data_IF_744508233560
#
_entry.id   IF_744508233560
#
_cell.length_a   1.000
_cell.length_b   1.000
_cell.length_c   1.000
_cell.angle_alpha   90.00
_cell.angle_beta   90.00
_cell.angle_gamma   90.00
#
_symmetry.space_group_name_H-M   'P 1'
#
loop_
_entity.id
_entity.type
_entity.pdbx_description
1 polymer ?
#
# COMPACT_ATOMS: atom_id res chain seq x y z
N UNK A 1 34.58 21.00 18.98
CA UNK A 1 32.84 20.23 20.03
C UNK A 1 31.69 21.06 19.13
N UNK A 2 31.41 21.93 18.77
CA UNK A 2 29.76 22.51 17.97
C UNK A 2 29.83 21.63 16.74
N UNK A 3 30.78 21.09 15.98
CA UNK A 3 30.71 20.48 15.01
C UNK A 3 30.43 19.16 14.91
N UNK A 4 30.67 18.36 16.01
CA UNK A 4 30.88 17.55 16.20
C UNK A 4 29.02 17.10 16.59
N UNK A 5 28.09 17.47 17.03
CA UNK A 5 27.03 17.52 17.48
C UNK A 5 25.95 17.75 16.02
N UNK A 6 26.64 18.94 15.19
CA UNK A 6 25.71 19.03 14.15
C UNK A 6 26.00 17.63 12.61
N UNK A 7 26.98 17.00 13.08
CA UNK A 7 26.92 16.16 12.53
C UNK A 7 26.44 14.58 12.89
N UNK A 8 26.20 14.20 14.35
CA UNK A 8 25.50 13.71 14.72
C UNK A 8 23.88 14.07 14.71
N UNK A 9 23.63 15.07 14.34
CA UNK A 9 22.09 15.51 14.06
C UNK A 9 21.25 15.31 12.77
N UNK A 10 22.71 15.76 11.42
CA UNK A 10 22.72 14.94 10.13
C UNK A 10 22.16 13.56 9.87
N UNK A 11 22.76 12.52 11.07
CA UNK A 11 23.23 11.13 11.05
C UNK A 11 21.91 11.04 11.45
N UNK A 12 20.97 11.51 12.31
CA UNK A 12 19.51 11.37 13.28
C UNK A 12 18.52 12.03 12.10
N UNK A 13 18.29 12.59 11.05
CA UNK A 13 17.85 13.06 10.15
C UNK A 13 17.35 11.99 8.90
N UNK A 14 18.32 11.16 8.96
CA UNK A 14 18.63 10.24 7.45
C UNK A 14 17.65 8.70 7.96
N UNK A 15 16.92 8.36 9.31
CA UNK A 15 16.41 7.65 9.43
C UNK A 15 14.60 8.01 9.13
N UNK A 16 14.17 8.84 8.96
CA UNK A 16 12.63 9.38 9.34
C UNK A 16 12.37 8.99 7.71
N UNK A 17 13.12 8.11 6.22
CA UNK A 17 12.96 7.91 5.00
C UNK A 17 12.26 6.74 5.07
N UNK A 18 11.73 5.72 6.15
CA UNK A 18 11.51 4.94 6.09
C UNK A 18 10.19 4.59 6.17
N UNK A 19 9.32 5.44 5.40
CA UNK A 19 7.85 5.53 5.44
C UNK A 19 7.30 4.41 4.12
N UNK A 20 8.41 3.06 3.70
CA UNK A 20 7.89 2.34 2.70
C UNK A 20 8.00 1.25 3.41
N UNK A 21 7.42 -0.42 3.02
CA UNK A 21 7.25 -1.24 3.54
C UNK A 21 8.35 -1.86 3.22
N UNK A 22 9.22 -2.38 3.90
CA UNK A 22 10.51 -3.20 3.67
C UNK A 22 9.93 -4.44 2.56
N UNK A 23 8.61 -5.04 3.34
CA UNK A 23 8.32 -6.17 2.26
C UNK A 23 7.66 -6.13 1.16
N UNK A 24 6.80 -4.85 0.76
CA UNK A 24 6.51 -4.25 -0.33
C UNK A 24 7.53 -4.37 -1.58
N UNK A 25 8.98 -3.06 -0.99
CA UNK A 25 9.89 -3.26 -1.58
C UNK A 25 10.32 -4.33 -2.55
N UNK A 26 10.73 -5.66 -0.93
CA UNK A 26 11.23 -6.37 -1.83
C UNK A 26 11.06 -7.18 -2.32
N UNK A 27 9.71 -7.27 -2.27
CA UNK A 27 8.64 -8.09 -3.31
C UNK A 27 8.60 -7.27 -4.83
N UNK A 28 8.39 -6.17 -4.80
CA UNK A 28 8.67 -5.12 -5.98
C UNK A 28 10.49 -5.42 -6.77
N UNK A 29 11.04 -4.90 -5.98
CA UNK A 29 13.15 -5.37 -6.37
C UNK A 29 12.92 -6.88 -6.94
N UNK A 30 12.20 -7.86 -6.41
CA UNK A 30 12.06 -9.63 -6.68
C UNK A 30 11.95 -9.31 -7.86
N UNK A 31 10.69 -9.08 -8.70
CA UNK A 31 10.27 -9.32 -9.96
C UNK A 31 10.25 -7.91 -10.95
N UNK A 32 10.78 -6.75 -11.10
CA UNK A 32 11.30 -5.53 -11.34
C UNK A 32 11.71 -5.46 -12.42
N UNK A 33 12.71 -6.85 -12.87
CA UNK A 33 13.30 -6.91 -14.13
C UNK A 33 12.31 -7.83 -15.39
N UNK A 34 11.51 -8.68 -14.85
CA UNK A 34 10.99 -9.68 -15.63
C UNK A 34 9.78 -8.79 -16.67
N UNK A 35 9.61 -9.04 -18.16
CA UNK A 35 9.25 -8.81 -18.97
C UNK A 35 7.81 -8.36 -18.96
N UNK A 36 7.35 -9.28 -18.33
CA UNK A 36 5.66 -9.01 -18.16
C UNK A 36 5.25 -8.59 -16.81
N UNK A 37 6.42 -7.98 -15.81
CA UNK A 37 5.78 -7.29 -14.74
C UNK A 37 5.36 -6.10 -14.85
N UNK A 38 3.92 -5.67 -14.25
CA UNK A 38 3.37 -4.48 -14.45
C UNK A 38 3.65 -3.50 -13.37
N UNK A 39 3.69 -2.41 -13.53
CA UNK A 39 4.29 -1.21 -12.43
C UNK A 39 4.00 -0.26 -12.63
N UNK A 40 3.32 0.98 -11.63
CA UNK A 40 3.37 1.60 -12.34
C UNK A 40 3.69 2.58 -11.00
N UNK A 41 4.39 3.69 -10.65
CA UNK A 41 4.71 4.62 -9.51
C UNK A 41 4.24 6.34 -10.16
N UNK A 42 2.96 6.61 -9.32
CA UNK A 42 2.23 8.05 -9.56
C UNK A 42 2.78 8.83 -7.76
N UNK A 43 3.82 10.12 -8.19
CA UNK A 43 3.51 11.03 -7.29
C UNK A 43 3.27 12.29 -7.50
N UNK A 44 2.45 12.61 -6.61
CA UNK A 44 2.08 14.20 -6.56
C UNK A 44 0.35 14.21 -6.16
N UNK A 45 -0.23 14.92 -6.84
CA UNK A 45 -1.68 14.68 -7.41
C UNK A 45 -2.70 13.86 -8.08
N UNK A 46 -2.96 12.64 -6.66
CA UNK A 46 -3.92 11.75 -7.42
C UNK A 46 -4.71 11.97 -8.25
N UNK A 47 -5.26 13.31 -7.79
CA UNK A 47 -6.88 13.26 -8.48
C UNK A 47 -6.67 13.86 -9.86
N UNK A 48 -5.68 14.76 -10.10
CA UNK A 48 -5.19 14.73 -11.86
C UNK A 48 -5.06 13.55 -12.44
N UNK A 49 -4.77 12.37 -11.87
CA UNK A 49 -4.58 11.32 -12.71
C UNK A 49 -6.22 10.53 -12.54
N UNK A 50 -6.42 10.85 -11.51
CA UNK A 50 -8.29 10.22 -11.27
C UNK A 50 -9.26 10.78 -12.28
N UNK A 51 -8.71 11.75 -12.42
CA UNK A 51 -9.80 12.57 -13.21
C UNK A 51 -9.21 12.53 -15.08
N UNK A 52 -8.40 12.38 -15.22
CA UNK A 52 -7.75 12.25 -16.42
C UNK A 52 -8.46 10.22 -16.71
N UNK A 53 -8.59 9.66 -15.83
CA UNK A 53 -8.92 8.28 -16.11
C UNK A 53 -10.44 8.23 -15.99
N UNK A 54 -11.26 9.33 -15.92
CA UNK A 54 -12.51 9.51 -15.11
C UNK A 54 -13.09 8.49 -13.77
N UNK A 55 -12.50 8.16 -13.03
CA UNK A 55 -13.11 7.34 -12.08
C UNK A 55 -13.51 7.95 -11.32
N UNK A 56 -14.93 7.63 -11.20
CA UNK A 56 -16.30 8.40 -10.49
C UNK A 56 -15.96 8.68 -8.77
N UNK A 57 -15.31 9.13 -8.28
CA UNK A 57 -14.66 9.35 -6.81
C UNK A 57 -15.64 10.45 -6.49
N UNK A 58 -16.83 10.42 -6.88
CA UNK A 58 -18.08 11.64 -6.39
C UNK A 58 -18.68 10.92 -4.92
N UNK A 59 -18.24 10.23 -3.88
CA UNK A 59 -18.27 9.91 -2.40
C UNK A 59 -17.34 10.34 -2.06
N UNK A 60 -17.60 11.78 -1.39
CA UNK A 60 -17.39 12.59 -0.56
C UNK A 60 -15.90 12.12 0.22
N UNK A 61 -16.03 10.82 0.91
CA UNK A 61 -15.17 10.50 1.71
C UNK A 61 -14.52 9.87 0.69
N UNK A 62 -14.61 9.35 -0.03
CA UNK A 62 -13.39 8.90 -1.37
C UNK A 62 -12.38 9.62 -1.71
N UNK A 63 -13.37 10.93 -2.33
CA UNK A 63 -12.77 12.25 -2.54
C UNK A 63 -11.25 12.67 -1.35
N UNK A 64 -11.72 12.76 0.06
CA UNK A 64 -10.85 13.38 0.44
C UNK A 64 -9.93 12.51 0.93
N UNK A 65 -9.82 10.78 1.05
CA UNK A 65 -8.77 9.90 0.81
C UNK A 65 -8.29 10.03 -0.30
N UNK A 66 -8.65 10.01 -1.37
CA UNK A 66 -8.10 10.43 -2.67
C UNK A 66 -6.85 11.62 -2.86
N UNK A 67 -7.18 12.91 -2.30
CA UNK A 67 -6.81 13.79 -1.65
C UNK A 67 -5.45 13.80 -0.99
N UNK A 68 -5.62 12.90 -0.11
CA UNK A 68 -4.93 13.05 0.96
C UNK A 68 -3.78 11.51 0.33
N UNK A 69 -3.81 11.10 -0.61
CA UNK A 69 -2.76 10.39 -1.42
C UNK A 69 -1.36 10.83 -1.67
N UNK A 70 -0.21 11.32 -1.53
CA UNK A 70 1.19 11.96 -1.94
C UNK A 70 1.74 11.19 -3.00
N UNK A 71 1.66 9.43 -2.85
CA UNK A 71 2.07 8.51 -3.73
C UNK A 71 1.06 7.09 -3.72
N UNK A 72 1.30 6.81 -5.00
CA UNK A 72 0.62 5.45 -5.19
C UNK A 72 1.67 4.72 -6.01
N UNK A 73 1.75 3.68 -5.46
CA UNK A 73 2.91 2.05 -6.16
C UNK A 73 2.05 0.62 -6.33
N UNK A 74 1.88 1.13 -7.93
CA UNK A 74 0.83 -0.20 -8.30
C UNK A 74 1.81 -1.38 -8.88
N UNK A 75 1.23 -2.71 -8.05
CA UNK A 75 2.18 -3.63 -9.46
C UNK A 75 1.47 -5.01 -9.13
N UNK A 76 1.64 -5.65 -10.39
CA UNK A 76 1.26 -7.05 -10.55
C UNK A 76 2.31 -7.98 -10.72
N UNK A 77 2.00 -9.54 -10.12
CA UNK A 77 3.28 -9.67 -10.67
C UNK A 77 3.11 -10.91 -11.83
N UNK A 78 4.24 -11.67 -12.54
CA UNK A 78 4.40 -11.62 -14.27
C UNK A 78 3.19 -13.05 -13.81
N UNK A 79 2.88 -13.30 -15.10
CA UNK A 79 2.21 -14.76 -15.37
C UNK A 79 2.59 -15.95 -15.25
N UNK A 80 3.80 -15.71 -15.23
CA UNK A 80 4.62 -17.40 -15.08
C UNK A 80 4.85 -17.93 -13.69
N UNK A 81 4.24 -16.98 -12.37
CA UNK A 81 4.53 -16.73 -11.50
C UNK A 81 3.62 -17.84 -10.90
N UNK A 82 3.80 -19.21 -10.54
CA UNK A 82 3.03 -20.71 -10.09
C UNK A 82 2.89 -19.85 -8.54
N UNK A 83 3.79 -19.39 -7.51
CA UNK A 83 3.81 -19.70 -6.57
C UNK A 83 3.59 -17.84 -5.42
N UNK A 84 2.31 -17.28 -6.44
CA UNK A 84 1.83 -16.18 -6.20
C UNK A 84 0.86 -16.27 -4.92
N UNK A 85 0.57 -17.50 -4.37
CA UNK A 85 -0.05 -17.81 -3.54
C UNK A 85 1.39 -17.57 -2.01
N UNK A 86 2.48 -18.16 -2.64
CA UNK A 86 3.40 -18.01 -1.59
C UNK A 86 3.90 -16.14 -1.14
N UNK A 87 4.10 -15.63 -2.45
CA UNK A 87 4.86 -14.43 -2.13
C UNK A 87 3.53 -13.68 -1.68
N UNK A 88 2.05 -13.97 -1.73
CA UNK A 88 1.00 -13.06 -0.86
C UNK A 88 0.86 -13.71 0.68
N UNK A 89 1.22 -14.52 0.99
CA UNK A 89 1.35 -14.81 2.20
C UNK A 89 2.74 -14.51 2.64
N UNK A 90 3.93 -14.63 2.36
CA UNK A 90 5.08 -13.96 2.71
C UNK A 90 5.04 -12.50 3.17
N UNK A 91 4.33 -11.77 1.67
CA UNK A 91 3.92 -10.46 2.29
C UNK A 91 3.01 -10.16 3.15
N UNK A 92 1.97 -10.61 3.48
CA UNK A 92 0.80 -10.55 4.81
C UNK A 92 2.19 -10.85 6.15
N UNK A 93 2.88 -11.75 5.50
CA UNK A 93 3.52 -11.94 7.28
C UNK A 93 4.73 -10.78 7.27
N UNK A 94 5.43 -10.18 6.39
CA UNK A 94 6.11 -9.36 6.22
C UNK A 94 5.45 -7.85 6.60
N UNK A 95 4.49 -7.70 6.15
CA UNK A 95 3.33 -6.37 7.00
C UNK A 95 3.01 -6.43 8.35
N UNK A 96 2.48 -7.91 8.68
CA UNK A 96 2.52 -8.12 10.18
C UNK A 96 3.70 -7.78 10.81
N UNK A 97 5.21 -8.41 10.67
CA UNK A 97 6.64 -7.96 11.02
C UNK A 97 6.66 -6.42 11.37
N UNK A 98 6.20 -5.05 10.33
CA UNK A 98 6.74 -4.36 9.81
C UNK A 98 5.31 -3.31 10.82
N UNK A 99 4.32 -3.91 11.62
CA UNK A 99 3.15 -3.28 12.52
C UNK A 99 2.77 -2.32 11.57
N UNK A 100 1.80 -3.15 10.48
CA UNK A 100 0.82 -2.82 9.88
C UNK A 100 -0.60 -3.65 10.78
N UNK A 101 -1.15 -2.27 10.78
CA UNK A 101 -2.64 -3.62 11.22
C UNK A 101 -3.32 -3.85 9.86
N UNK A 102 -3.96 -4.70 10.00
CA UNK A 102 -5.50 -5.55 8.87
C UNK A 102 -7.03 -4.61 9.65
N UNK A 103 -7.10 -3.73 8.17
CA UNK A 103 -8.32 -2.71 8.49
C UNK A 103 -9.20 -3.47 7.79
N UNK A 104 -9.50 -4.39 7.08
CA UNK A 104 -10.00 -5.39 6.17
C UNK A 104 -9.75 -6.66 5.85
N UNK A 105 -10.28 -7.66 5.75
CA UNK A 105 -10.77 -8.84 5.14
C UNK A 105 -11.81 -8.83 4.49
N UNK A 106 -11.66 -9.00 3.07
CA UNK A 106 -12.82 -9.37 2.16
C UNK A 106 -12.14 -11.01 1.28
N UNK A 107 -12.22 -11.94 2.50
CA UNK A 107 -12.05 -13.83 1.70
C UNK A 107 -13.09 -14.34 1.24
N UNK A 108 -13.54 -14.97 0.50
CA UNK A 108 -14.16 -15.87 0.03
C UNK A 108 -13.42 -17.49 0.25
N UNK A 109 -13.21 -17.13 1.73
CA UNK A 109 -12.63 -18.62 2.27
C UNK A 109 -11.19 -18.59 1.86
N UNK A 110 -10.19 -20.05 1.56
CA UNK A 110 -9.06 -19.97 1.70
C UNK A 110 -8.28 -19.72 0.45
N UNK A 111 -9.11 -18.54 -0.45
CA UNK A 111 -8.90 -18.93 -2.11
C UNK A 111 -7.72 -17.92 -2.36
N UNK A 112 -8.18 -16.95 -1.38
CA UNK A 112 -7.47 -14.99 -1.98
C UNK A 112 -8.69 -14.40 -1.68
N UNK A 113 -8.33 -13.42 -1.55
CA UNK A 113 -9.28 -12.06 -0.98
C UNK A 113 -9.03 -11.00 -1.26
N UNK A 114 -9.76 -9.30 -0.90
CA UNK A 114 -9.02 -8.23 -0.76
C UNK A 114 -8.94 -7.83 0.76
N UNK A 115 -7.13 -7.53 1.27
CA UNK A 115 -6.83 -7.31 1.99
C UNK A 115 -6.52 -5.80 2.20
N UNK A 116 -6.73 -5.35 3.04
CA UNK A 116 -6.19 -3.22 3.24
C UNK A 116 -5.23 -3.74 5.12
N UNK A 117 -4.26 -2.92 4.72
CA UNK A 117 -3.58 -2.94 6.02
C UNK A 117 -3.00 -1.72 6.04
N UNK A 118 -3.11 -1.13 7.45
CA UNK A 118 -2.85 -0.28 7.33
C UNK A 118 -1.52 0.29 8.46
N UNK A 119 -0.77 1.34 8.26
CA UNK A 119 0.27 1.52 9.54
C UNK A 119 0.15 3.17 9.91
N UNK A 120 0.07 3.71 10.73
CA UNK A 120 -0.08 4.70 11.12
C UNK A 120 -0.66 4.51 12.88
N UNK A 121 -1.14 5.71 13.36
CA UNK A 121 -1.95 5.99 14.73
C UNK A 121 -2.96 6.58 14.19
N UNK A 122 -3.57 8.10 14.99
CA UNK A 122 -4.10 9.18 14.84
C UNK A 122 -3.93 9.43 13.36
N UNK A 123 -3.20 9.38 12.56
CA UNK A 123 -2.69 9.36 11.27
C UNK A 123 -2.54 8.34 10.64
N UNK A 124 -2.79 7.61 9.42
CA UNK A 124 -2.56 6.58 8.74
C UNK A 124 -1.84 7.34 8.13
N UNK A 125 -0.50 6.59 7.67
CA UNK A 125 0.61 7.30 6.61
C UNK A 125 1.03 6.20 5.39
N UNK A 126 0.41 5.29 5.65
CA UNK A 126 0.69 3.65 4.61
C UNK A 126 -0.82 3.18 4.58
N UNK A 127 -1.02 2.69 3.60
CA UNK A 127 -2.05 2.08 3.20
C UNK A 127 -1.60 0.80 1.95
N UNK A 128 -1.85 -0.79 2.46
CA UNK A 128 -1.35 -1.39 1.54
C UNK A 128 -2.49 -2.19 1.39
N UNK A 129 -2.91 -2.38 -0.24
CA UNK A 129 -4.58 -3.10 -0.34
C UNK A 129 -3.49 -4.53 -1.62
N UNK A 130 -3.74 -5.47 -0.76
CA UNK A 130 -3.84 -6.58 -1.50
C UNK A 130 -4.77 -7.15 -2.17
N UNK A 131 -4.44 -7.48 -3.31
CA UNK A 131 -5.72 -8.70 -4.16
C UNK A 131 -5.23 -9.76 -4.67
N UNK A 132 -5.62 -10.65 -4.21
CA UNK A 132 -5.31 -12.29 -4.44
C UNK A 132 -6.16 -13.23 -5.25
N UNK A 133 -6.12 -13.76 -6.08
CA UNK A 133 -7.19 -14.14 -6.94
C UNK A 133 -6.91 -15.81 -6.97
N UNK A 134 -7.57 -16.73 -7.64
CA UNK A 134 -7.68 -18.42 -7.87
C UNK A 134 -6.74 -18.41 -8.74
N UNK A 135 -6.84 -17.56 -9.47
CA UNK A 135 -5.90 -17.60 -11.01
C UNK A 135 -4.03 -17.46 -11.04
N UNK A 136 -3.94 -16.98 -9.70
CA UNK A 136 -2.71 -16.47 -9.76
C UNK A 136 -1.96 -15.22 -9.24
N UNK A 137 -3.07 -14.26 -10.05
CA UNK A 137 -2.82 -12.89 -9.98
C UNK A 137 -2.76 -12.33 -8.75
N UNK A 138 -1.30 -11.85 -8.44
CA UNK A 138 -0.97 -10.79 -7.10
C UNK A 138 -1.19 -9.63 -7.72
N UNK A 139 -1.73 -8.51 -6.77
CA UNK A 139 -2.06 -7.22 -7.08
C UNK A 139 -2.07 -6.91 -5.87
N UNK A 140 -0.84 -5.53 -6.07
CA UNK A 140 0.10 -4.64 -4.84
C UNK A 140 -0.13 -3.36 -4.89
N UNK A 141 -0.90 -2.79 -4.12
CA UNK A 141 -1.25 -1.08 -4.30
C UNK A 141 -1.18 -0.51 -2.76
N UNK A 142 0.24 0.05 -2.99
CA UNK A 142 1.06 0.73 -1.60
C UNK A 142 0.47 2.48 -1.99
N UNK A 143 -0.23 2.86 -1.04
CA UNK A 143 -0.83 4.52 -1.01
C UNK A 143 0.39 5.07 0.09
N UNK A 144 1.16 5.69 -0.01
CA UNK A 144 1.33 6.85 1.04
C UNK A 144 0.85 8.55 1.02
N UNK A 145 0.62 9.02 2.30
CA UNK A 145 -0.18 10.25 2.52
C UNK A 145 -0.43 10.73 3.89
N UNK A 146 -1.25 11.41 4.14
CA UNK A 146 -1.90 11.37 5.32
C UNK A 146 -3.47 11.29 5.37
N UNK A 147 -3.92 10.25 5.70
CA UNK A 147 -5.11 9.59 5.95
C UNK A 147 -5.96 9.76 7.46
N UNK A 148 -6.92 10.51 7.93
CA UNK A 148 -7.72 10.33 8.75
C UNK A 148 -8.00 8.98 8.81
N UNK A 149 -7.75 8.23 10.39
CA UNK A 149 -8.29 7.12 10.66
C UNK A 149 -9.80 6.66 10.55
N UNK A 150 -10.74 7.94 10.58
CA UNK A 150 -11.78 7.47 11.11
C UNK A 150 -12.49 8.01 9.47
N UNK A 151 -12.12 8.12 8.43
CA UNK A 151 -12.30 8.04 6.90
C UNK A 151 -12.09 6.98 6.36
N UNK A 152 -10.72 6.26 6.45
CA UNK A 152 -9.96 4.67 6.37
C UNK A 152 -11.28 4.02 6.89
N UNK A 153 -11.52 4.14 7.51
CA UNK A 153 -12.13 3.30 8.75
C UNK A 153 -13.77 3.01 7.59
N UNK A 154 -14.63 4.17 7.34
CA UNK A 154 -15.84 4.51 7.02
C UNK A 154 -15.25 3.84 5.43
N UNK A 155 -13.93 4.18 4.91
CA UNK A 155 -14.11 3.48 3.67
C UNK A 155 -14.06 2.00 3.16
N UNK A 156 -13.81 1.53 4.50
CA UNK A 156 -13.36 -0.16 4.48
C UNK A 156 -14.30 -0.49 5.08
N UNK A 157 -15.14 -0.11 6.16
CA UNK A 157 -16.55 -0.83 6.04
C UNK A 157 -17.57 -0.75 5.96
N UNK A 158 -17.48 -0.24 4.10
CA UNK A 158 -18.63 -0.24 3.42
C UNK A 158 -19.31 -1.42 2.80
N UNK A 159 -18.71 -2.60 3.80
CA UNK A 159 -19.14 -4.25 3.50
C UNK A 159 -19.73 -4.82 5.04
N UNK A 160 -19.71 -4.03 6.10
CA UNK A 160 -20.20 -4.08 7.20
C UNK A 160 -21.74 -4.44 7.69
N UNK A 161 -22.56 -4.19 6.66
CA UNK A 161 -24.26 -4.22 6.89
C UNK A 161 -24.33 -5.61 6.26
N UNK A 162 -24.55 -6.68 7.26
CA UNK A 162 -25.68 -7.18 7.40
C UNK A 162 -26.21 -7.45 8.42
#
# INVERSE_FOLDING_TARGET
>A
MKKLFLTLALIGAVISVQAQSKSVKALYEKYKGEDDFFHMELGGNFMNFAEGFKIDIDKNDMATVAKSIEKLNFFTLPDHVDDSRVEYKALQKGLERERYDLLMEASEGKKGGVMVYSKGGNTISDLVVLVGGDDGDLIVVELKGKFDQELVAKATNYKGIN
#
